data_IF_572927837161
#
_entry.id   IF_572927837161
#
_cell.length_a   1.000
_cell.length_b   1.000
_cell.length_c   1.000
_cell.angle_alpha   90.00
_cell.angle_beta   90.00
_cell.angle_gamma   90.00
#
_symmetry.space_group_name_H-M   'P 1'
#
loop_
_entity.id
_entity.type
_entity.pdbx_description
1 polymer ?
#
# COMPACT_ATOMS: atom_id res chain seq x y z
N UNK A 1 16.93 23.58 14.38
CA UNK A 1 16.76 22.67 13.54
C UNK A 1 15.93 22.92 12.62
N UNK A 2 16.09 22.37 11.74
CA UNK A 2 15.20 22.20 9.82
C UNK A 2 14.10 21.94 10.39
N UNK A 3 13.26 22.85 10.08
CA UNK A 3 11.62 22.32 10.33
C UNK A 3 11.40 20.93 9.88
N UNK A 4 10.26 19.88 10.93
CA UNK A 4 10.33 18.75 10.49
C UNK A 4 8.89 18.46 11.27
N UNK A 5 8.38 17.03 10.24
CA UNK A 5 6.37 17.03 10.92
C UNK A 5 6.30 15.35 10.27
N UNK A 6 6.18 14.64 11.23
CA UNK A 6 5.25 13.45 11.21
C UNK A 6 3.94 13.80 10.79
N UNK A 7 3.08 12.66 9.93
CA UNK A 7 2.25 13.14 9.16
C UNK A 7 1.24 11.88 9.53
N UNK A 8 0.10 12.17 10.46
CA UNK A 8 -0.38 10.99 11.53
C UNK A 8 -1.70 10.74 10.17
N UNK A 9 -2.36 9.61 10.82
CA UNK A 9 -3.61 9.13 10.08
C UNK A 9 -4.85 10.53 10.30
N UNK A 10 -4.76 10.84 11.22
CA UNK A 10 -6.03 12.28 11.39
C UNK A 10 -5.60 12.94 10.86
N UNK A 11 -4.22 13.44 10.38
CA UNK A 11 -4.06 14.83 9.25
C UNK A 11 -3.68 14.41 8.39
N UNK A 12 -4.64 13.27 7.31
CA UNK A 12 -4.66 12.63 6.05
C UNK A 12 -6.35 12.57 6.30
N UNK A 13 -7.04 12.29 7.19
CA UNK A 13 -8.21 12.32 7.44
C UNK A 13 -8.84 14.04 7.10
N UNK A 14 -7.83 14.55 8.08
CA UNK A 14 -8.78 15.82 8.18
C UNK A 14 -8.24 16.57 6.53
N UNK A 15 -7.05 16.51 6.00
CA UNK A 15 -6.50 17.03 4.48
C UNK A 15 -7.35 16.42 3.80
N UNK A 16 -8.04 14.73 3.68
CA UNK A 16 -9.32 14.35 3.13
C UNK A 16 -10.54 15.04 3.03
N UNK A 17 -10.65 15.51 3.99
CA UNK A 17 -12.19 16.41 4.12
C UNK A 17 -11.62 18.44 3.65
N UNK A 18 -10.30 18.93 3.21
CA UNK A 18 -10.46 19.59 3.43
C UNK A 18 -10.19 19.77 1.51
N UNK A 19 -9.41 18.86 0.66
CA UNK A 19 -9.38 19.12 -0.32
C UNK A 19 -10.76 18.19 -1.20
N UNK A 20 -11.76 17.08 -0.77
CA UNK A 20 -11.97 15.87 -1.48
C UNK A 20 -11.69 15.03 -1.83
N UNK A 21 -9.85 15.07 -1.96
CA UNK A 21 -9.29 13.81 -1.99
C UNK A 21 -9.21 13.03 -0.74
N UNK A 22 -10.71 11.80 -0.66
CA UNK A 22 -10.55 10.63 0.11
C UNK A 22 -10.28 9.06 -0.47
N UNK A 23 -8.99 9.06 -1.19
CA UNK A 23 -8.53 8.06 -2.09
C UNK A 23 -8.18 6.87 -1.22
N UNK A 24 -8.59 5.79 -0.81
CA UNK A 24 -8.23 4.58 0.12
C UNK A 24 -6.91 4.92 0.53
N UNK A 25 -6.08 4.65 -0.24
CA UNK A 25 -4.87 4.90 -0.35
C UNK A 25 -4.20 5.59 0.90
N UNK A 26 -4.71 6.76 1.00
CA UNK A 26 -4.53 7.61 2.11
C UNK A 26 -5.17 7.74 3.27
N UNK A 27 -6.38 6.80 3.33
CA UNK A 27 -7.25 7.29 4.55
C UNK A 27 -7.45 5.78 5.37
N UNK A 28 -7.77 4.57 4.27
CA UNK A 28 -8.22 3.43 4.73
C UNK A 28 -6.75 2.40 4.64
N UNK A 29 -6.37 2.41 6.10
CA UNK A 29 -4.91 1.49 6.40
C UNK A 29 -5.48 -0.39 5.90
N UNK A 30 -7.41 -0.74 5.49
CA UNK A 30 -7.26 -2.37 5.18
C UNK A 30 -7.31 -2.18 3.82
N UNK A 31 -7.69 -1.21 3.13
CA UNK A 31 -7.55 -1.08 1.38
C UNK A 31 -6.11 -0.57 0.82
N UNK A 32 -5.58 0.39 2.06
CA UNK A 32 -3.88 0.70 1.10
C UNK A 32 -3.13 -0.56 1.51
N UNK A 33 -3.44 -1.53 2.84
CA UNK A 33 -2.59 -2.83 2.62
C UNK A 33 -2.19 -3.56 1.97
N UNK A 34 -2.92 -3.47 0.74
CA UNK A 34 -3.03 -4.05 -0.73
C UNK A 34 -2.88 -3.66 -1.51
N UNK A 35 -2.13 -2.55 -2.06
CA UNK A 35 -1.48 -1.51 -2.25
C UNK A 35 0.51 -1.93 -2.54
N UNK A 36 0.69 -1.69 -3.44
CA UNK A 36 2.40 -1.40 -3.45
C UNK A 36 2.76 -1.08 -2.43
N UNK A 37 2.10 0.16 -1.46
CA UNK A 37 2.72 1.14 -0.34
C UNK A 37 2.71 0.07 0.60
N UNK A 38 1.87 -0.79 0.88
CA UNK A 38 1.72 -2.23 2.49
C UNK A 38 1.13 -0.90 2.99
N UNK A 39 0.81 0.31 3.61
CA UNK A 39 -0.13 0.73 4.40
C UNK A 39 -0.14 2.10 3.51
N UNK A 40 -1.21 3.10 4.37
CA UNK A 40 -1.40 4.64 4.20
C UNK A 40 0.23 5.41 3.61
N UNK A 41 -0.25 6.37 2.39
CA UNK A 41 1.02 7.13 2.53
C UNK A 41 0.28 8.74 2.45
N UNK A 42 1.07 9.61 2.78
CA UNK A 42 0.35 11.34 2.88
C UNK A 42 0.07 12.00 1.56
N UNK A 43 -0.66 11.99 1.29
CA UNK A 43 -1.21 13.35 0.29
C UNK A 43 0.11 14.04 -0.20
N UNK A 44 0.23 13.67 -1.63
CA UNK A 44 1.33 14.47 -2.15
C UNK A 44 0.93 16.23 -1.97
N UNK A 45 -0.53 16.65 -2.26
CA UNK A 45 -0.48 17.84 -2.46
C UNK A 45 -0.58 18.56 -0.61
N UNK A 46 -0.67 17.79 0.26
CA UNK A 46 -0.45 18.30 1.58
C UNK A 46 1.05 18.16 2.22
N UNK A 47 2.16 17.20 1.44
CA UNK A 47 3.42 17.27 1.77
C UNK A 47 3.67 19.02 0.87
N UNK A 48 3.31 19.55 -0.45
CA UNK A 48 3.53 20.61 -1.24
C UNK A 48 2.66 21.71 -0.44
N UNK A 49 2.20 21.71 0.24
CA UNK A 49 1.28 22.60 0.81
C UNK A 49 1.67 23.00 2.18
N UNK A 50 2.11 21.97 2.95
CA UNK A 50 3.38 22.44 4.16
C UNK A 50 4.51 22.85 3.51
N UNK A 51 4.87 22.58 2.70
CA UNK A 51 6.62 22.77 1.80
C UNK A 51 6.62 24.65 2.11
N UNK A 52 5.20 25.33 1.29
CA UNK A 52 4.87 26.20 0.68
C UNK A 52 4.37 27.07 1.97
N UNK A 53 4.37 26.67 2.66
CA UNK A 53 3.71 27.25 4.29
C UNK A 53 4.90 27.41 4.81
N UNK A 54 5.95 26.42 5.25
CA UNK A 54 7.06 26.49 5.59
C UNK A 54 7.94 27.73 5.06
N UNK A 55 7.89 27.52 3.66
CA UNK A 55 8.94 28.54 3.08
C UNK A 55 8.46 29.83 2.59
N UNK A 56 7.47 30.19 3.04
CA UNK A 56 6.68 31.55 2.99
C UNK A 56 6.72 31.78 4.30
N UNK A 57 6.86 31.21 5.31
CA UNK A 57 6.58 31.86 6.92
C UNK A 57 7.45 33.49 6.61
N UNK A 58 8.58 33.57 6.60
CA UNK A 58 9.47 34.94 6.46
C UNK A 58 9.11 36.12 5.10
N UNK A 59 8.29 35.33 4.61
CA UNK A 59 8.13 36.21 3.23
C UNK A 59 6.32 37.15 3.42
N UNK A 60 6.97 38.61 2.89
CA UNK A 60 5.53 39.65 2.98
C UNK A 60 4.23 38.49 2.41
N UNK A 61 3.55 39.48 2.36
CA UNK A 61 2.06 38.91 1.51
C UNK A 61 2.60 39.18 -0.02
N UNK A 62 2.08 37.85 -0.95
CA UNK A 62 2.54 37.82 -2.50
C UNK A 62 1.47 37.06 -2.80
N UNK A 63 1.62 36.82 -4.29
CA UNK A 63 1.06 35.89 -5.10
C UNK A 63 1.88 34.43 -5.70
N UNK A 64 1.29 33.75 -5.73
CA UNK A 64 2.23 32.34 -6.75
C UNK A 64 2.37 32.71 -8.13
N UNK A 65 3.45 33.19 -8.91
CA UNK A 65 3.22 33.19 -10.22
C UNK A 65 3.76 31.71 -11.02
N UNK A 66 4.04 31.09 -10.22
CA UNK A 66 4.48 29.48 -10.40
C UNK A 66 4.59 28.85 -9.02
N UNK A 67 3.84 27.33 -9.51
CA UNK A 67 3.97 26.17 -8.56
C UNK A 67 4.67 24.78 -9.30
N UNK A 68 5.81 24.47 -8.98
CA UNK A 68 6.28 23.34 -9.68
C UNK A 68 6.75 22.23 -8.50
N UNK A 69 6.28 20.82 -8.47
CA UNK A 69 6.63 19.65 -7.69
C UNK A 69 6.90 18.32 -8.28
N UNK A 70 7.72 17.73 -7.98
CA UNK A 70 8.10 16.34 -8.65
C UNK A 70 7.79 15.77 -7.39
N UNK A 71 6.83 14.49 -7.14
CA UNK A 71 7.35 13.90 -5.83
C UNK A 71 7.95 12.34 -6.11
N UNK A 72 8.97 11.81 -5.98
CA UNK A 72 9.91 10.92 -6.09
C UNK A 72 9.90 9.44 -5.57
N UNK A 73 9.18 9.90 -4.38
CA UNK A 73 9.01 9.03 -3.32
C UNK A 73 7.93 9.26 -2.64
N UNK A 74 7.33 8.01 -1.97
CA UNK A 74 5.82 8.17 -1.49
C UNK A 74 6.72 8.52 0.44
N UNK A 75 5.83 8.91 0.85
CA UNK A 75 5.81 9.27 2.24
C UNK A 75 4.81 8.65 3.02
N UNK A 76 5.26 7.42 3.97
CA UNK A 76 4.20 6.66 4.81
C UNK A 76 3.60 7.56 6.27
N UNK A 77 2.60 7.23 6.43
CA UNK A 77 2.14 7.86 7.51
C UNK A 77 2.83 7.36 8.71
N UNK A 78 2.83 8.47 9.45
CA UNK A 78 4.25 8.29 10.71
C UNK A 78 5.77 8.59 10.39
N UNK A 79 5.77 8.15 9.43
CA UNK A 79 7.19 8.53 9.08
C UNK A 79 7.88 10.10 9.02
N UNK A 80 8.93 10.64 9.56
CA UNK A 80 9.08 12.11 10.19
C UNK A 80 9.68 12.63 8.42
N UNK A 81 9.07 13.82 7.86
CA UNK A 81 9.70 14.54 7.29
C UNK A 81 10.49 15.19 7.29
N UNK A 82 11.63 15.71 6.49
CA UNK A 82 13.14 16.86 6.68
C UNK A 82 12.26 17.81 5.98
N UNK A 83 12.38 19.01 6.09
CA UNK A 83 12.47 20.57 5.13
C UNK A 83 13.39 20.99 5.52
N UNK A 84 13.79 21.42 3.63
CA UNK A 84 15.22 21.72 3.75
C UNK A 84 14.83 23.02 2.53
N UNK A 85 14.53 24.63 2.90
CA UNK A 85 14.78 25.56 1.73
C UNK A 85 16.50 25.56 1.41
N UNK A 86 16.54 25.55 0.11
CA UNK A 86 17.51 25.00 -0.57
C UNK A 86 18.12 26.78 -1.47
N UNK A 87 17.56 26.79 -2.02
CA UNK A 87 17.51 28.17 -2.58
C UNK A 87 16.60 29.08 -1.81
N UNK A 88 16.57 30.73 -1.69
CA UNK A 88 15.70 31.44 -0.75
C UNK A 88 16.22 32.86 -1.57
N UNK A 89 15.49 32.90 -2.80
CA UNK A 89 15.22 34.88 -3.52
C UNK A 89 14.21 34.92 -2.81
N UNK A 90 14.31 36.35 -3.67
CA UNK A 90 13.02 37.71 -3.16
C UNK A 90 11.76 36.93 -4.40
N UNK A 91 12.05 36.52 -5.19
CA UNK A 91 10.68 35.65 -6.23
C UNK A 91 11.12 34.15 -6.14
N UNK A 92 11.75 33.52 -6.27
CA UNK A 92 12.45 32.27 -6.03
C UNK A 92 12.54 31.62 -5.05
N UNK A 93 12.19 30.48 -5.30
CA UNK A 93 12.16 29.54 -3.47
C UNK A 93 12.39 28.11 -4.21
N UNK A 94 13.34 27.18 -3.32
CA UNK A 94 13.88 25.88 -3.80
C UNK A 94 13.65 25.02 -2.49
N UNK A 95 12.78 24.16 -2.53
CA UNK A 95 12.38 23.42 -1.14
C UNK A 95 12.55 21.74 -1.65
N UNK A 96 13.43 21.40 -0.70
CA UNK A 96 13.37 20.09 -0.78
C UNK A 96 12.93 19.63 0.46
N UNK A 97 12.42 18.49 0.52
CA UNK A 97 11.88 17.07 1.27
C UNK A 97 12.51 15.81 1.96
N UNK A 98 13.01 15.67 2.31
CA UNK A 98 13.28 14.21 3.13
C UNK A 98 13.07 13.19 3.61
N UNK A 99 13.01 12.15 3.69
CA UNK A 99 12.29 11.09 4.43
C UNK A 99 12.82 10.01 4.73
N UNK A 100 13.54 9.29 5.64
CA UNK A 100 14.20 7.93 5.59
C UNK A 100 15.53 8.42 5.03
N UNK A 101 15.96 9.98 4.80
CA UNK A 101 17.62 9.79 4.21
C UNK A 101 17.44 9.57 2.65
N UNK A 102 16.03 9.59 1.61
CA UNK A 102 15.86 10.16 0.90
C UNK A 102 15.39 11.28 0.41
N UNK A 103 15.03 11.88 -0.79
CA UNK A 103 14.38 12.73 -1.03
C UNK A 103 12.87 12.73 -1.57
N UNK A 104 11.69 13.23 -1.15
CA UNK A 104 10.86 12.63 -1.72
C UNK A 104 9.60 13.66 -2.02
N UNK A 105 9.97 14.77 -1.91
CA UNK A 105 10.11 15.99 -2.88
C UNK A 105 10.53 17.20 -3.15
N UNK A 106 10.88 17.57 -4.27
CA UNK A 106 11.23 18.99 -4.66
C UNK A 106 10.32 19.44 -5.55
N UNK A 107 10.04 21.06 -4.64
CA UNK A 107 8.96 21.86 -4.79
C UNK A 107 9.90 23.27 -5.20
N UNK A 108 9.03 24.25 -6.67
CA UNK A 108 9.90 25.27 -7.19
C UNK A 108 8.69 25.96 -6.78
N UNK A 109 8.99 27.29 -6.08
CA UNK A 109 7.97 28.60 -5.96
C UNK A 109 8.70 29.82 -6.42
N UNK A 110 7.88 30.35 -7.90
CA UNK A 110 8.28 31.13 -8.05
C UNK A 110 7.09 32.67 -7.51
N UNK A 111 7.22 33.84 -6.93
CA UNK A 111 6.44 34.39 -6.54
C UNK A 111 5.75 35.68 -7.31
N UNK A 112 4.98 36.73 -7.06
CA UNK A 112 4.57 37.63 -8.06
C UNK A 112 4.19 38.97 -7.36
N UNK A 113 4.41 39.94 -7.18
CA UNK A 113 4.30 41.25 -6.76
C UNK A 113 2.71 41.90 -7.34
N UNK A 114 2.44 41.24 -8.49
CA UNK A 114 0.63 41.35 -8.78
C UNK A 114 -0.33 40.57 -8.28
N UNK A 115 -1.58 41.28 -8.17
CA UNK A 115 -2.33 40.05 -7.64
C UNK A 115 -2.97 38.98 -8.73
N UNK A 116 -2.98 38.16 -8.61
CA UNK A 116 -3.45 36.46 -9.31
C UNK A 116 -4.63 35.91 -8.49
N UNK A 117 -5.32 36.48 -8.40
CA UNK A 117 -7.08 35.90 -7.73
C UNK A 117 -7.97 35.37 -8.98
N UNK A 118 -8.24 34.04 -7.87
CA UNK A 118 -8.85 32.79 -8.94
C UNK A 118 -10.36 33.07 -8.00
N UNK A 119 -11.28 32.90 -8.49
CA UNK A 119 -12.84 32.58 -8.37
C UNK A 119 -12.91 31.38 -7.85
N UNK A 120 -13.67 31.03 -6.61
CA UNK A 120 -14.01 29.89 -6.05
C UNK A 120 -15.46 29.78 -5.30
N UNK A 121 -15.81 28.68 -4.82
CA UNK A 121 -16.97 28.76 -3.66
C UNK A 121 -16.19 28.48 -2.67
N UNK A 122 -16.77 28.94 -1.81
CA UNK A 122 -16.41 29.00 -0.30
C UNK A 122 -17.21 28.09 0.23
N UNK A 123 -17.30 26.65 -0.07
CA UNK A 123 -17.74 25.55 0.60
C UNK A 123 -16.79 23.98 0.57
N UNK A 124 -17.21 23.46 1.53
CA UNK A 124 -16.29 21.86 1.40
C UNK A 124 -16.93 21.49 0.22
N UNK A 125 -15.95 20.85 -0.44
CA UNK A 125 -16.24 20.17 -1.81
C UNK A 125 -16.73 18.73 -1.55
N UNK A 126 -17.12 18.55 -0.42
CA UNK A 126 -17.15 17.16 0.03
C UNK A 126 -16.41 15.37 0.03
N UNK A 127 -17.58 14.98 0.61
CA UNK A 127 -16.84 13.04 0.32
C UNK A 127 -17.37 12.39 -0.87
N UNK A 128 -16.66 12.15 -2.01
CA UNK A 128 -17.55 11.10 -2.89
C UNK A 128 -16.42 10.07 -3.02
N UNK A 129 -17.43 9.06 -3.43
CA UNK A 129 -16.30 7.75 -4.01
C UNK A 129 -15.75 8.07 -5.51
N UNK A 130 -14.10 7.33 -5.07
CA UNK A 130 -13.19 7.20 -6.31
C UNK A 130 -13.92 6.53 -7.42
N UNK A 131 -13.88 6.93 -8.53
CA UNK A 131 -13.94 6.68 -9.67
C UNK A 131 -13.06 5.73 -9.64
N UNK A 132 -13.07 4.28 -10.14
CA UNK A 132 -12.12 3.64 -11.14
C UNK A 132 -12.57 3.31 -12.36
N UNK A 133 -11.07 3.80 -13.15
CA UNK A 133 -10.85 3.67 -14.51
C UNK A 133 -10.26 2.68 -14.78
N UNK A 134 -10.16 2.22 -15.94
CA UNK A 134 -9.74 1.17 -16.41
C UNK A 134 -8.60 1.65 -17.56
N UNK A 135 -7.56 1.38 -17.88
CA UNK A 135 -6.16 1.46 -19.08
C UNK A 135 -7.01 2.52 -19.96
N UNK A 136 -8.00 1.40 -20.71
CA UNK A 136 -9.13 2.18 -22.27
C UNK A 136 -9.49 2.80 -21.40
N UNK A 137 -9.68 3.53 -20.60
CA UNK A 137 -10.87 4.62 -20.12
C UNK A 137 -10.12 6.08 -19.79
N UNK A 138 -8.92 5.68 -19.86
CA UNK A 138 -7.78 7.21 -19.30
C UNK A 138 -7.46 7.99 -21.03
N UNK A 139 -7.22 7.44 -21.92
CA UNK A 139 -7.00 8.17 -23.12
C UNK A 139 -8.55 8.99 -23.64
N UNK A 140 -8.09 10.74 -23.81
CA UNK A 140 -8.52 11.13 -24.14
C UNK A 140 -9.80 11.75 -22.91
N UNK A 141 -9.43 11.37 -21.65
CA UNK A 141 -10.57 11.47 -20.50
C UNK A 141 -10.66 13.04 -20.20
N UNK A 142 -11.62 13.41 -20.30
CA UNK A 142 -11.51 15.44 -19.70
C UNK A 142 -12.83 15.51 -19.04
N UNK A 143 -12.85 16.26 -18.56
CA UNK A 143 -13.87 16.75 -17.53
C UNK A 143 -13.83 18.26 -16.99
N UNK A 144 -14.91 18.72 -16.09
CA UNK A 144 -14.55 20.10 -15.85
C UNK A 144 -15.43 19.77 -14.32
N UNK A 145 -15.05 20.89 -13.32
CA UNK A 145 -15.84 21.08 -12.05
C UNK A 145 -15.33 22.34 -11.47
N UNK A 146 -16.39 22.44 -10.38
CA UNK A 146 -16.27 23.46 -9.98
C UNK A 146 -14.73 23.44 -8.72
N UNK A 147 -14.25 24.67 -8.53
CA UNK A 147 -13.35 25.32 -7.61
C UNK A 147 -13.94 25.45 -6.24
N UNK A 148 -13.75 24.81 -5.00
CA UNK A 148 -14.20 25.17 -4.11
C UNK A 148 -13.47 24.37 -3.01
N UNK A 149 -13.70 25.33 -2.24
CA UNK A 149 -12.79 25.17 -0.37
C UNK A 149 -13.61 26.01 0.83
N UNK A 150 -13.44 24.89 1.75
CA UNK A 150 -14.53 25.72 2.69
C UNK A 150 -12.79 26.62 3.16
N UNK A 151 -13.07 28.14 3.25
CA UNK A 151 -11.80 29.00 3.75
C UNK A 151 -11.48 28.96 5.64
N UNK A 152 -12.67 28.48 5.99
CA UNK A 152 -12.30 28.68 7.90
C UNK A 152 -11.13 27.43 7.84
N UNK A 153 -11.58 25.87 7.31
CA UNK A 153 -10.90 25.33 7.51
C UNK A 153 -9.14 25.47 7.14
N UNK A 154 -9.29 26.13 5.26
CA UNK A 154 -8.02 26.30 5.16
C UNK A 154 -7.09 27.32 5.93
N UNK A 155 -8.04 28.11 6.85
CA UNK A 155 -6.94 28.83 7.32
C UNK A 155 -6.29 28.34 8.58
N UNK A 156 -7.69 27.30 9.55
CA UNK A 156 -7.03 26.40 10.68
C UNK A 156 -5.92 25.73 10.32
N UNK A 157 -5.37 25.40 9.30
CA UNK A 157 -4.74 23.86 8.52
C UNK A 157 -3.42 24.63 8.42
N UNK A 158 -3.40 25.53 7.23
CA UNK A 158 -2.25 26.18 6.39
C UNK A 158 -2.64 28.02 6.97
N UNK A 159 -2.34 28.54 8.15
CA UNK A 159 -2.50 29.55 8.64
C UNK A 159 -1.38 30.78 7.92
N UNK A 160 -0.19 30.27 7.64
CA UNK A 160 0.75 31.54 6.99
C UNK A 160 0.37 31.32 5.59
N UNK A 161 -0.25 29.70 4.88
CA UNK A 161 0.04 30.06 3.27
C UNK A 161 -1.48 31.06 3.11
N UNK A 162 -2.46 30.91 3.88
CA UNK A 162 -3.85 31.59 3.67
C UNK A 162 -3.78 33.33 3.81
N UNK A 163 -2.66 33.90 4.88
CA UNK A 163 -2.45 34.99 5.35
C UNK A 163 -1.73 35.81 4.00
N UNK A 164 -0.92 34.48 3.14
CA UNK A 164 0.50 35.54 2.28
C UNK A 164 0.11 35.05 1.00
N UNK A 165 -0.90 33.63 0.50
CA UNK A 165 -1.33 34.37 -0.93
C UNK A 165 -2.60 34.23 -1.32
N UNK A 166 -3.01 34.46 -2.60
CA UNK A 166 -4.41 34.31 -2.21
C UNK A 166 -5.17 32.96 -2.38
N UNK A 167 -6.22 32.73 -1.65
CA UNK A 167 -7.38 31.57 -1.59
C UNK A 167 -7.41 31.27 -2.30
N UNK A 168 -7.79 31.40 -3.54
CA UNK A 168 -8.08 30.85 -4.73
C UNK A 168 -7.20 30.12 -5.32
N UNK A 169 -5.66 30.50 -5.60
CA UNK A 169 -4.77 29.72 -5.91
C UNK A 169 -4.59 28.35 -5.08
N UNK A 170 -4.97 28.57 -3.26
CA UNK A 170 -4.73 27.40 -2.64
C UNK A 170 -6.26 26.22 -2.94
N UNK A 171 -7.48 26.91 -3.24
CA UNK A 171 -8.45 26.17 -3.99
C UNK A 171 -7.87 25.56 -4.76
N UNK A 172 -7.05 25.81 -5.82
CA UNK A 172 -6.79 25.30 -7.22
C UNK A 172 -5.78 24.00 -7.16
N UNK A 173 -4.76 24.36 -6.51
CA UNK A 173 -3.50 23.35 -6.24
C UNK A 173 -4.60 22.23 -4.95
N UNK A 174 -5.77 22.30 -3.99
CA UNK A 174 -6.34 21.28 -3.55
C UNK A 174 -7.02 20.56 -4.59
N UNK A 175 -7.99 21.51 -5.51
CA UNK A 175 -8.93 20.67 -6.38
C UNK A 175 -7.65 19.82 -7.28
N UNK A 176 -6.20 19.72 -7.67
CA UNK A 176 -5.87 18.77 -8.30
C UNK A 176 -5.65 17.24 -8.11
N UNK A 177 -5.38 17.36 -6.43
CA UNK A 177 -5.56 16.42 -5.34
C UNK A 177 -6.98 15.55 -5.50
N UNK A 178 -8.39 16.21 -5.56
CA UNK A 178 -8.96 15.67 -5.77
C UNK A 178 -9.38 15.27 -7.35
N UNK A 179 -8.83 15.79 -8.17
CA UNK A 179 -8.96 15.08 -9.76
C UNK A 179 -8.25 14.35 -9.95
N UNK A 180 -6.88 13.93 -9.42
CA UNK A 180 -6.24 12.70 -9.27
C UNK A 180 -6.59 11.74 -8.46
N UNK A 181 -6.94 12.12 -7.03
CA UNK A 181 -7.39 10.60 -6.34
C UNK A 181 -8.90 10.49 -6.55
N UNK A 182 -9.74 11.29 -7.39
CA UNK A 182 -10.87 10.73 -7.29
C UNK A 182 -11.83 10.73 -8.24
N UNK A 183 -10.98 11.37 -9.71
CA UNK A 183 -11.63 11.38 -10.73
C UNK A 183 -11.06 10.68 -11.61
N UNK A 184 -9.69 11.38 -11.96
CA UNK A 184 -8.75 10.46 -13.24
C UNK A 184 -7.57 10.83 -12.45
N UNK A 185 -7.17 9.47 -12.43
CA UNK A 185 -6.97 8.14 -12.76
C UNK A 185 -7.96 8.19 -11.32
N UNK A 186 -8.58 8.11 -10.34
CA UNK A 186 -9.19 8.16 -9.42
C UNK A 186 -8.74 6.90 -8.31
N UNK A 187 -9.24 5.79 -8.42
CA UNK A 187 -9.13 4.83 -7.12
C UNK A 187 -7.96 4.66 -7.26
N UNK A 188 -6.97 3.76 -8.51
CA UNK A 188 -5.54 3.70 -8.44
C UNK A 188 -4.83 4.35 -8.58
N UNK A 189 -5.21 5.38 -8.74
CA UNK A 189 -4.17 6.62 -9.08
C UNK A 189 -2.89 7.05 -7.79
N UNK A 190 -1.54 7.24 -8.37
CA UNK A 190 -0.84 8.14 -7.43
C UNK A 190 -0.24 9.37 -8.14
N UNK A 191 -0.32 10.28 -7.51
CA UNK A 191 0.18 11.76 -7.78
C UNK A 191 1.89 11.96 -8.04
N UNK A 192 2.47 11.95 -9.18
CA UNK A 192 3.95 12.43 -9.26
C UNK A 192 4.34 13.95 -9.55
N UNK A 193 3.25 14.41 -10.25
CA UNK A 193 4.31 15.76 -10.05
C UNK A 193 2.75 16.79 -10.56
N UNK A 194 3.47 18.14 -10.25
CA UNK A 194 2.33 19.30 -11.00
C UNK A 194 3.41 20.68 -11.16
N UNK A 195 3.07 21.27 -12.11
CA UNK A 195 3.18 22.36 -12.54
C UNK A 195 2.14 23.19 -12.99
N UNK A 196 2.04 24.73 -12.65
CA UNK A 196 1.21 25.55 -12.52
C UNK A 196 1.48 27.08 -12.72
N UNK A 197 0.86 27.26 -13.96
CA UNK A 197 1.54 28.74 -14.12
C UNK A 197 0.12 29.85 -13.74
N UNK A 198 0.14 30.89 -12.41
CA UNK A 198 -1.00 32.05 -12.56
C UNK A 198 -0.51 33.25 -13.27
N UNK A 199 -1.58 33.49 -13.65
CA UNK A 199 -1.83 34.64 -14.48
C UNK A 199 -3.06 35.54 -13.73
N UNK A 200 -2.85 37.20 -14.27
CA UNK A 200 -4.35 37.76 -13.95
C UNK A 200 -5.56 36.96 -14.44
N UNK A 201 -6.72 36.87 -13.75
CA UNK A 201 -7.85 36.56 -14.48
C UNK A 201 -8.23 37.89 -15.63
N UNK A 202 -9.15 36.99 -16.63
CA UNK A 202 -9.63 38.23 -17.32
C UNK A 202 -10.85 38.38 -17.57
N UNK A 203 -11.35 38.46 -16.16
CA UNK A 203 -12.28 39.26 -15.82
C UNK A 203 -14.02 38.65 -16.74
N UNK A 204 -13.86 38.01 -17.89
CA UNK A 204 -14.74 38.01 -18.34
C UNK A 204 -15.29 36.06 -19.08
N UNK A 205 -14.83 35.35 -18.20
CA UNK A 205 -14.45 33.98 -18.34
C UNK A 205 -15.63 32.95 -17.68
N UNK A 206 -16.25 32.17 -19.51
CA UNK A 206 -17.33 31.22 -18.70
C UNK A 206 -17.06 30.60 -17.51
N UNK A 207 -15.61 30.31 -17.75
CA UNK A 207 -14.93 29.35 -16.38
C UNK A 207 -14.58 30.02 -15.34
N UNK A 208 -15.22 30.86 -14.76
CA UNK A 208 -15.09 31.62 -13.60
C UNK A 208 -15.71 30.28 -12.36
N UNK A 209 -14.38 30.12 -11.36
CA UNK A 209 -14.42 29.11 -10.76
C UNK A 209 -14.25 28.18 -10.84
N UNK A 210 -13.99 27.36 -12.08
CA UNK A 210 -13.49 25.86 -12.90
C UNK A 210 -12.39 25.80 -12.78
N UNK A 211 -12.21 24.29 -12.63
CA UNK A 211 -11.34 23.74 -13.34
C UNK A 211 -11.57 22.92 -14.19
N UNK A 212 -11.29 23.20 -15.68
CA UNK A 212 -11.09 22.02 -16.90
C UNK A 212 -9.77 21.14 -16.95
N UNK A 213 -9.95 19.81 -17.12
CA UNK A 213 -8.71 19.32 -17.17
C UNK A 213 -8.88 18.31 -18.33
N UNK A 214 -7.73 17.56 -18.99
CA UNK A 214 -7.81 16.53 -20.08
C UNK A 214 -6.60 15.51 -20.08
N UNK A 215 -6.48 14.43 -19.91
CA UNK A 215 -5.80 13.41 -20.26
C UNK A 215 -5.62 14.28 -21.99
N UNK A 216 -3.82 14.37 -21.55
CA UNK A 216 -2.94 14.85 -23.08
C UNK A 216 -1.91 13.75 -23.41
N UNK A 217 -1.81 12.63 -23.00
CA UNK A 217 -0.93 11.32 -22.85
C UNK A 217 -0.79 10.32 -21.84
N UNK A 218 -1.31 9.04 -22.02
CA UNK A 218 -0.93 8.34 -21.01
C UNK A 218 0.36 6.90 -21.99
N UNK A 219 1.38 6.80 -21.10
CA UNK A 219 2.47 5.84 -20.99
C UNK A 219 2.20 4.64 -20.79
N UNK A 220 1.53 3.75 -21.51
CA UNK A 220 1.52 2.11 -20.79
C UNK A 220 2.50 1.47 -19.99
N UNK A 221 4.24 1.71 -20.67
CA UNK A 221 5.09 1.15 -20.20
C UNK A 221 5.13 1.59 -18.84
N UNK A 222 5.34 3.22 -18.66
CA UNK A 222 5.11 2.85 -16.93
C UNK A 222 3.64 3.46 -16.63
N UNK A 223 2.79 3.35 -17.26
CA UNK A 223 1.29 3.81 -16.18
C UNK A 223 1.21 5.22 -16.30
N UNK A 224 1.44 5.72 -16.96
CA UNK A 224 1.71 7.35 -17.00
C UNK A 224 1.07 8.53 -17.42
N UNK A 225 0.20 8.59 -17.06
CA UNK A 225 -0.69 9.79 -17.61
C UNK A 225 -0.07 11.15 -17.28
N UNK A 226 -0.14 12.38 -18.16
CA UNK A 226 0.11 14.07 -18.13
C UNK A 226 -1.10 14.37 -18.29
N UNK A 227 -1.90 15.03 -17.55
CA UNK A 227 -3.19 15.70 -17.62
C UNK A 227 -2.80 17.33 -17.75
N UNK A 228 -3.38 17.57 -18.72
CA UNK A 228 -3.57 18.99 -18.84
C UNK A 228 -4.99 19.48 -18.10
N UNK A 229 -4.52 20.86 -16.99
CA UNK A 229 -5.27 22.10 -16.60
C UNK A 229 -5.68 23.41 -17.13
N UNK A 230 -6.59 23.59 -17.05
CA UNK A 230 -7.15 25.17 -17.08
C UNK A 230 -8.02 25.78 -16.52
N UNK A 231 -7.70 26.62 -15.78
CA UNK A 231 -8.89 27.93 -15.18
C UNK A 231 -8.90 29.07 -15.45
N UNK A 232 -9.57 29.82 -15.01
CA UNK A 232 -9.47 31.40 -15.45
C UNK A 232 -8.47 31.90 -14.41
N UNK A 233 -7.10 32.35 -14.91
CA UNK A 233 -6.58 32.81 -13.91
C UNK A 233 -5.03 31.80 -13.85
N UNK A 234 -5.40 30.57 -14.40
CA UNK A 234 -3.96 29.57 -14.34
C UNK A 234 -4.41 28.14 -15.50
N UNK A 235 -3.20 27.75 -15.71
CA UNK A 235 -2.71 26.70 -16.49
C UNK A 235 -1.55 26.08 -15.91
N UNK A 236 -1.92 24.46 -16.19
CA UNK A 236 -0.78 23.89 -15.56
C UNK A 236 -0.52 22.14 -16.46
N UNK A 237 -0.13 21.63 -15.80
CA UNK A 237 0.11 19.94 -16.09
C UNK A 237 0.54 19.38 -14.88
N UNK A 238 -0.66 18.15 -14.60
CA UNK A 238 -0.13 16.93 -13.70
C UNK A 238 0.24 15.83 -14.13
N UNK A 239 1.56 15.71 -13.52
CA UNK A 239 1.89 14.13 -13.62
C UNK A 239 1.21 13.11 -12.99
N UNK A 240 0.38 11.96 -13.57
CA UNK A 240 0.09 11.03 -12.51
C UNK A 240 0.65 9.68 -12.59
N UNK A 241 0.30 8.51 -12.49
CA UNK A 241 0.17 7.14 -12.47
C UNK A 241 -0.94 5.92 -11.62
N UNK A 242 -0.99 5.35 -13.09
CA UNK A 242 -2.34 4.01 -12.55
C UNK A 242 -1.33 3.26 -12.05
N UNK A 243 -1.66 3.05 -10.48
CA UNK A 243 -1.07 2.20 -9.94
C UNK A 243 -1.92 0.95 -10.21
N UNK A 244 -1.35 -0.44 -10.12
CA UNK A 244 -1.76 -2.02 -10.46
C UNK A 244 -3.04 -2.08 -9.42
N UNK A 245 -4.03 -3.00 -9.64
CA UNK A 245 -4.95 -3.21 -9.20
C UNK A 245 -3.97 -4.47 -7.78
N UNK A 246 -4.96 -4.20 -6.42
CA UNK A 246 -4.78 -5.63 -5.39
C UNK A 246 -4.45 -7.00 -6.51
N UNK A 247 -3.56 -7.86 -6.58
CA UNK A 247 -3.82 -9.20 -7.04
C UNK A 247 -5.13 -9.97 -6.25
N UNK A 248 -5.11 -10.77 -7.38
CA UNK A 248 -6.59 -11.63 -6.96
C UNK A 248 -5.96 -12.99 -7.08
N UNK A 249 -6.24 -13.79 -5.91
CA UNK A 249 -5.73 -15.36 -6.40
C UNK A 249 -6.90 -16.04 -7.27
N UNK A 250 -6.44 -17.20 -8.00
CA UNK A 250 -7.54 -18.22 -8.85
C UNK A 250 -8.72 -18.58 -7.37
N UNK A 251 -9.93 -18.58 -7.76
CA UNK A 251 -11.40 -18.72 -7.07
C UNK A 251 -11.11 -20.69 -6.92
N UNK A 252 -11.34 -21.01 -6.32
CA UNK A 252 -11.45 -22.61 -5.52
C UNK A 252 -12.26 -23.50 -6.88
N UNK A 253 -13.03 -22.82 -8.11
CA UNK A 253 -13.50 -23.20 -8.58
C UNK A 253 -12.68 -23.48 -9.90
N UNK A 254 -11.93 -22.17 -10.31
CA UNK A 254 -10.66 -22.27 -11.23
C UNK A 254 -9.53 -23.18 -10.83
N UNK A 255 -9.14 -23.36 -9.21
CA UNK A 255 -7.89 -24.46 -8.75
C UNK A 255 -8.48 -25.71 -8.91
N UNK A 256 -9.91 -26.28 -9.14
CA UNK A 256 -10.08 -27.60 -9.38
C UNK A 256 -9.73 -27.89 -10.80
N UNK A 257 -9.81 -27.02 -11.59
CA UNK A 257 -9.55 -27.39 -12.93
C UNK A 257 -7.72 -27.61 -12.96
N UNK A 258 -7.26 -27.17 -11.92
CA UNK A 258 -5.87 -27.19 -12.02
C UNK A 258 -4.80 -28.35 -10.97
N UNK A 259 -5.92 -28.56 -10.15
CA UNK A 259 -5.31 -29.84 -8.88
C UNK A 259 -5.95 -30.68 -9.75
N UNK A 260 -4.50 -31.97 -9.74
CA UNK A 260 -4.65 -33.01 -10.31
C UNK A 260 -5.62 -34.11 -9.74
N UNK A 261 -5.38 -34.28 -8.43
CA UNK A 261 -5.96 -34.70 -7.14
C UNK A 261 -6.85 -34.25 -6.17
N UNK A 262 -8.42 -34.66 -6.54
CA UNK A 262 -8.81 -33.78 -5.16
C UNK A 262 -9.22 -34.70 -3.79
N UNK A 263 -8.07 -35.49 -3.67
CA UNK A 263 -7.73 -36.00 -2.85
C UNK A 263 -6.66 -36.09 -2.48
N UNK A 264 -5.76 -35.30 -2.82
CA UNK A 264 -4.35 -34.86 -2.65
C UNK A 264 -3.59 -35.36 -1.20
N UNK A 265 -4.47 -33.86 -0.20
CA UNK A 265 -4.21 -33.69 1.08
C UNK A 265 -5.60 -34.39 1.92
N UNK A 266 -6.39 -35.50 1.46
CA UNK A 266 -6.80 -35.80 2.30
C UNK A 266 -6.70 -36.24 3.74
N UNK A 267 -7.96 -36.30 5.05
CA UNK A 267 -7.50 -36.56 5.99
C UNK A 267 -6.63 -35.62 6.91
N UNK A 268 -5.58 -34.35 5.64
CA UNK A 268 -4.99 -33.37 6.59
C UNK A 268 -6.30 -32.17 7.31
N UNK A 269 -6.04 -31.77 8.42
CA UNK A 269 -6.63 -30.78 8.83
C UNK A 269 -5.67 -29.94 9.34
N UNK A 270 -5.66 -28.91 8.06
CA UNK A 270 -4.31 -27.64 7.78
C UNK A 270 -4.80 -26.15 8.10
N UNK A 271 -3.96 -25.78 9.19
CA UNK A 271 -4.03 -24.43 9.62
C UNK A 271 -3.41 -23.55 8.94
N UNK A 272 -3.65 -22.45 8.33
CA UNK A 272 -2.78 -21.36 7.66
C UNK A 272 -2.81 -20.37 8.29
N UNK A 273 -1.39 -19.70 8.49
CA UNK A 273 -0.94 -18.66 9.78
C UNK A 273 -1.21 -17.79 8.28
N UNK A 274 -2.27 -16.63 8.41
CA UNK A 274 -1.88 -15.46 7.21
C UNK A 274 -2.45 -15.68 6.27
N UNK A 275 -3.66 -16.75 5.96
CA UNK A 275 -4.59 -17.27 4.93
C UNK A 275 -5.45 -16.02 4.47
N UNK A 276 -5.39 -14.78 5.21
CA UNK A 276 -6.70 -13.79 4.12
C UNK A 276 -6.04 -13.59 2.71
N UNK A 277 -5.12 -13.17 2.87
CA UNK A 277 -4.84 -12.93 1.44
C UNK A 277 -3.33 -13.24 0.77
N UNK A 278 -2.83 -13.22 -0.50
CA UNK A 278 -1.77 -13.69 -1.11
C UNK A 278 -1.00 -14.92 -0.97
N UNK A 279 -0.43 -15.51 -0.84
CA UNK A 279 0.46 -17.37 -0.81
C UNK A 279 -0.32 -18.03 0.19
N UNK A 280 -0.63 -17.13 1.38
CA UNK A 280 -1.34 -17.93 2.02
C UNK A 280 -3.20 -17.82 2.00
N UNK A 281 -4.03 -17.44 1.49
CA UNK A 281 -5.23 -17.72 0.38
C UNK A 281 -4.88 -18.66 -0.16
N UNK A 282 -3.54 -18.42 -1.33
CA UNK A 282 -3.46 -19.23 -2.60
C UNK A 282 -3.48 -21.25 -1.56
N UNK A 283 -2.60 -20.99 -0.69
CA UNK A 283 -2.13 -22.37 -0.44
C UNK A 283 -3.36 -22.85 0.61
N UNK A 284 -4.31 -22.17 1.38
CA UNK A 284 -5.52 -22.25 2.04
C UNK A 284 -6.54 -22.82 0.71
N UNK A 285 -6.96 -22.52 -0.28
CA UNK A 285 -7.43 -22.48 -1.16
C UNK A 285 -6.82 -23.86 -2.78
N UNK A 286 -5.70 -24.17 -2.62
CA UNK A 286 -4.97 -25.68 -3.03
C UNK A 286 -5.73 -26.53 -1.72
N UNK A 287 -4.81 -26.35 -0.81
CA UNK A 287 -5.39 -27.60 0.42
C UNK A 287 -6.73 -27.93 0.58
N UNK A 288 -7.48 -26.98 0.65
CA UNK A 288 -9.08 -27.19 0.62
C UNK A 288 -9.66 -27.73 -0.74
N UNK A 289 -9.22 -27.35 -1.75
CA UNK A 289 -9.74 -28.63 -3.10
C UNK A 289 -8.30 -29.52 -2.94
N UNK A 290 -7.76 -29.90 -2.87
CA UNK A 290 -7.00 -31.15 -2.73
C UNK A 290 -7.76 -32.02 -1.42
N UNK A 291 -8.65 -31.41 -0.73
CA UNK A 291 -9.42 -32.48 0.20
C UNK A 291 -9.01 -32.39 1.49
N UNK A 292 -8.31 -31.63 1.92
CA UNK A 292 -7.87 -31.01 3.26
C UNK A 292 -9.17 -30.55 3.93
N UNK A 293 -9.29 -30.31 5.34
CA UNK A 293 -10.02 -29.61 6.47
C UNK A 293 -9.59 -28.26 6.68
N UNK A 294 -9.61 -27.43 6.45
CA UNK A 294 -8.60 -25.85 6.25
C UNK A 294 -9.29 -25.15 7.58
N UNK A 295 -8.41 -24.33 7.99
CA UNK A 295 -8.34 -23.21 9.25
C UNK A 295 -7.63 -21.97 8.86
N UNK A 296 -8.11 -21.20 8.71
CA UNK A 296 -7.30 -20.03 8.13
C UNK A 296 -7.29 -18.77 9.32
N UNK A 297 -6.25 -18.00 9.36
CA UNK A 297 -5.96 -17.20 10.20
C UNK A 297 -5.57 -15.77 9.64
N UNK A 298 -5.75 -14.86 10.37
CA UNK A 298 -5.42 -13.21 9.89
C UNK A 298 -5.45 -12.61 10.89
N UNK A 299 -4.43 -11.33 10.92
CA UNK A 299 -4.88 -10.34 11.94
C UNK A 299 -4.97 -8.99 11.39
N UNK A 300 -5.30 -8.93 10.65
CA UNK A 300 -6.26 -7.86 9.71
C UNK A 300 -7.01 -8.40 8.29
N UNK A 301 -8.07 -7.40 9.11
CA UNK A 301 -9.02 -7.79 7.47
C UNK A 301 -10.09 -9.22 7.72
N UNK A 302 -10.90 -8.98 8.30
CA UNK A 302 -11.58 -10.12 8.56
C UNK A 302 -12.80 -10.40 7.38
N UNK A 303 -12.90 -9.33 6.75
CA UNK A 303 -13.59 -9.53 5.51
C UNK A 303 -13.28 -10.00 4.18
N UNK A 304 -11.85 -9.90 4.23
CA UNK A 304 -10.65 -10.47 3.33
C UNK A 304 -10.58 -12.09 3.57
N UNK A 305 -10.84 -12.17 4.90
CA UNK A 305 -10.44 -13.66 5.66
C UNK A 305 -12.00 -14.65 5.18
N UNK A 306 -13.01 -13.81 5.27
CA UNK A 306 -14.01 -14.64 5.12
C UNK A 306 -14.30 -14.72 3.31
N UNK A 307 -14.07 -13.82 2.83
CA UNK A 307 -14.13 -13.90 1.31
C UNK A 307 -13.47 -15.35 1.10
N UNK A 308 -12.16 -16.26 1.99
CA UNK A 308 -11.71 -16.89 1.29
C UNK A 308 -12.28 -18.08 2.02
N UNK A 309 -12.94 -17.95 3.14
CA UNK A 309 -13.69 -19.24 3.61
C UNK A 309 -14.73 -19.37 2.77
N UNK A 310 -15.32 -18.51 2.28
CA UNK A 310 -16.90 -18.51 1.30
C UNK A 310 -16.28 -19.27 0.30
N UNK A 311 -15.48 -18.57 -0.38
CA UNK A 311 -14.91 -19.15 -1.78
C UNK A 311 -14.42 -20.86 -1.14
N UNK A 312 -13.86 -21.44 -0.70
CA UNK A 312 -13.55 -22.63 -0.15
C UNK A 312 -15.08 -23.51 0.17
N UNK A 313 -15.48 -22.72 1.19
CA UNK A 313 -17.08 -23.70 1.25
C UNK A 313 -18.02 -24.22 -0.08
N UNK A 314 -18.37 -22.94 -0.53
CA UNK A 314 -18.32 -22.87 -1.94
C UNK A 314 -18.16 -23.91 -2.67
N UNK A 315 -17.11 -23.84 -2.99
CA UNK A 315 -15.95 -25.14 -3.78
C UNK A 315 -16.46 -26.02 -2.97
N UNK A 316 -17.32 -26.76 -2.09
CA UNK A 316 -17.31 -27.59 -1.19
C UNK A 316 -16.51 -28.30 -0.61
N UNK A 317 -14.87 -27.10 -0.21
CA UNK A 317 -14.32 -27.67 0.92
C UNK A 317 -14.83 -27.42 2.58
N UNK A 318 -14.13 -27.53 3.22
CA UNK A 318 -14.82 -26.85 4.88
C UNK A 318 -13.42 -25.88 5.18
N UNK A 319 -14.19 -24.90 5.68
CA UNK A 319 -13.23 -23.86 6.44
C UNK A 319 -14.25 -22.64 7.26
N UNK A 320 -13.03 -22.27 8.52
CA UNK A 320 -13.56 -21.27 9.19
C UNK A 320 -11.94 -20.57 9.34
N UNK A 321 -12.60 -19.23 9.87
CA UNK A 321 -11.26 -18.39 9.70
C UNK A 321 -11.01 -17.68 11.38
N UNK A 322 -9.96 -17.41 12.00
CA UNK A 322 -10.07 -17.22 13.13
C UNK A 322 -8.84 -15.85 13.61
N UNK A 323 -9.01 -14.67 14.26
CA UNK A 323 -8.50 -13.59 14.61
C UNK A 323 -7.30 -14.00 15.55
N UNK A 324 -5.56 -13.73 14.44
CA UNK A 324 -4.45 -14.92 15.05
C UNK A 324 -3.45 -13.26 14.50
N UNK A 325 -2.31 -12.45 15.91
CA UNK A 325 -1.45 -12.21 15.68
C UNK A 325 -0.47 -13.20 16.62
N UNK A 326 0.55 -13.34 16.21
CA UNK A 326 1.66 -14.46 16.28
C UNK A 326 2.89 -13.76 17.69
N UNK A 327 1.88 -12.41 17.81
CA UNK A 327 2.96 -11.22 18.82
C UNK A 327 1.90 -11.32 20.01
N UNK A 328 0.51 -11.78 19.99
CA UNK A 328 -0.59 -11.57 20.85
C UNK A 328 -1.61 -12.78 20.50
N UNK A 329 -0.99 -13.95 20.54
CA UNK A 329 -1.84 -15.35 20.24
C UNK A 329 -2.89 -15.33 21.35
N UNK A 330 -4.30 -15.39 20.49
CA UNK A 330 -5.26 -16.17 21.86
C UNK A 330 -4.94 -16.82 22.57
N UNK A 331 -5.61 -16.90 23.91
CA UNK A 331 -5.14 -17.57 25.38
C UNK A 331 -5.77 -19.38 24.84
N UNK A 332 -6.90 -19.01 24.78
CA UNK A 332 -7.59 -20.24 24.05
C UNK A 332 -8.10 -20.43 22.12
N UNK A 333 -6.49 -21.07 21.92
CA UNK A 333 -6.85 -21.40 20.36
C UNK A 333 -7.43 -22.49 20.06
N UNK A 334 -7.58 -23.41 21.19
CA UNK A 334 -8.32 -24.79 20.50
C UNK A 334 -10.02 -24.16 20.39
N UNK A 335 -10.23 -23.55 21.35
CA UNK A 335 -11.63 -22.95 20.97
C UNK A 335 -11.64 -22.13 20.10
N UNK A 336 -10.70 -21.39 19.64
CA UNK A 336 -10.82 -20.57 18.10
C UNK A 336 -10.75 -21.21 17.07
N UNK A 337 -10.38 -22.68 16.85
CA UNK A 337 -9.93 -23.34 15.61
C UNK A 337 -11.61 -24.45 15.43
N UNK A 338 -12.51 -24.36 16.76
CA UNK A 338 -13.21 -25.40 17.44
C UNK A 338 -12.90 -26.31 17.60
N UNK A 339 -14.02 -26.94 18.64
CA UNK A 339 -13.85 -28.01 20.17
C UNK A 339 -13.11 -29.47 19.15
N UNK A 340 -12.39 -29.99 19.74
CA UNK A 340 -12.02 -31.27 19.05
C UNK A 340 -10.86 -30.99 18.10
N UNK A 341 -11.14 -29.82 17.40
CA UNK A 341 -9.97 -29.50 16.10
C UNK A 341 -8.43 -28.95 16.71
N UNK A 342 -7.70 -30.17 16.05
CA UNK A 342 -6.47 -30.04 16.51
C UNK A 342 -5.45 -30.00 15.10
N UNK A 343 -4.73 -29.64 14.46
CA UNK A 343 -4.07 -29.24 13.67
C UNK A 343 -3.11 -30.04 13.18
N UNK A 344 -3.20 -31.00 11.94
CA UNK A 344 -1.89 -32.00 11.76
C UNK A 344 -1.34 -31.54 10.52
N UNK A 345 -1.44 -30.50 10.17
CA UNK A 345 -0.85 -29.67 9.41
C UNK A 345 -0.65 -27.76 9.41
N UNK A 346 0.68 -27.18 9.52
CA UNK A 346 0.54 -25.66 9.80
C UNK A 346 1.25 -25.18 8.91
N UNK A 347 0.75 -24.11 7.62
CA UNK A 347 1.14 -23.38 7.02
C UNK A 347 1.36 -21.93 7.16
N UNK A 348 2.80 -21.98 7.68
CA UNK A 348 3.34 -20.49 7.91
C UNK A 348 3.42 -19.17 7.24
N UNK A 349 2.15 -18.11 6.73
CA UNK A 349 2.67 -17.10 5.48
C UNK A 349 2.11 -15.86 6.30
N UNK A 350 2.87 -15.51 7.41
CA UNK A 350 2.54 -14.59 8.34
C UNK A 350 3.82 -13.87 7.58
N UNK A 351 3.94 -12.47 6.46
CA UNK A 351 5.15 -12.05 6.49
C UNK A 351 4.79 -10.14 6.56
N UNK A 352 5.55 -9.09 6.99
CA UNK A 352 5.64 -7.72 7.11
C UNK A 352 5.64 -7.33 5.35
N UNK A 353 5.25 -6.70 5.56
CA UNK A 353 6.04 -5.51 3.80
C UNK A 353 7.97 -6.12 3.54
N UNK A 354 7.81 -6.90 2.56
CA UNK A 354 9.29 -7.11 2.40
C UNK A 354 10.61 -5.87 1.27
N UNK A 355 9.72 -5.51 0.40
CA UNK A 355 10.11 -4.55 -0.28
C UNK A 355 10.46 -2.86 -0.06
N UNK A 356 11.01 -3.01 1.79
CA UNK A 356 11.49 -1.69 2.21
C UNK A 356 12.67 -1.53 2.09
N UNK A 357 13.44 -2.25 2.02
CA UNK A 357 14.90 -2.26 2.12
C UNK A 357 15.29 -0.95 1.27
N UNK A 358 16.65 -0.17 1.56
CA UNK A 358 17.33 0.82 1.18
C UNK A 358 18.57 -0.16 -0.14
N UNK A 359 18.50 0.30 -1.37
CA UNK A 359 19.38 -0.54 -1.93
C UNK A 359 21.26 -0.09 -1.36
N UNK A 360 21.75 -1.11 -1.19
CA UNK A 360 23.19 -1.47 -0.87
C UNK A 360 23.45 -1.06 0.86
N UNK A 361 22.55 -0.81 1.21
CA UNK A 361 22.59 -0.41 3.02
C UNK A 361 21.66 -1.20 3.71
N UNK A 362 22.37 -1.38 4.47
CA UNK A 362 21.76 -2.63 6.04
C UNK A 362 21.04 -1.55 7.01
N UNK A 363 19.71 -2.10 7.08
CA UNK A 363 19.30 -1.79 8.89
C UNK A 363 19.25 -2.47 10.03
N UNK A 364 19.99 -2.46 10.77
CA UNK A 364 19.87 -3.30 12.09
C UNK A 364 18.00 -3.43 12.30
N UNK A 365 17.41 -1.82 12.41
CA UNK A 365 16.13 -2.18 12.59
C UNK A 365 14.81 -2.90 11.65
N UNK A 366 15.59 -2.68 10.49
CA UNK A 366 14.88 -3.77 9.46
C UNK A 366 15.00 -5.49 9.68
N UNK A 367 16.39 -5.29 10.16
CA UNK A 367 16.74 -6.62 10.53
C UNK A 367 15.56 -7.28 11.89
N UNK A 368 16.15 -6.69 12.63
CA UNK A 368 15.29 -7.09 14.04
C UNK A 368 13.60 -7.05 13.95
N UNK A 369 13.00 -5.88 12.96
CA UNK A 369 11.56 -6.39 13.01
C UNK A 369 11.39 -7.38 11.54
N UNK A 370 12.08 -7.98 11.01
CA UNK A 370 11.97 -9.41 9.80
C UNK A 370 12.16 -10.72 10.48
N UNK A 371 13.43 -10.53 11.57
CA UNK A 371 13.53 -11.80 12.52
C UNK A 371 12.36 -11.62 13.54
N UNK A 372 12.14 -10.72 14.37
CA UNK A 372 10.52 -10.78 14.78
C UNK A 372 10.03 -11.14 14.03
N UNK A 373 9.67 -11.27 13.00
CA UNK A 373 8.17 -12.39 12.30
C UNK A 373 8.93 -13.52 11.37
N UNK A 374 10.02 -13.96 11.07
CA UNK A 374 10.50 -14.82 10.83
C UNK A 374 10.93 -15.92 11.75
N UNK A 375 11.55 -15.19 13.00
CA UNK A 375 12.14 -16.34 13.97
C UNK A 375 11.23 -16.50 15.08
N UNK A 376 10.82 -15.36 15.74
CA UNK A 376 10.08 -15.12 17.33
C UNK A 376 8.66 -15.75 17.07
N UNK A 377 8.02 -15.16 15.77
CA UNK A 377 6.63 -15.39 15.36
C UNK A 377 6.59 -16.95 15.24
N UNK A 378 7.43 -17.41 14.38
CA UNK A 378 7.18 -18.82 13.73
C UNK A 378 7.65 -19.40 15.44
N UNK A 379 8.54 -19.53 16.41
CA UNK A 379 8.83 -19.84 17.67
C UNK A 379 7.40 -19.68 18.42
N UNK A 380 6.78 -18.59 18.57
CA UNK A 380 5.34 -18.13 19.38
C UNK A 380 4.64 -19.54 18.74
N UNK A 381 4.03 -19.18 17.32
CA UNK A 381 3.30 -20.45 16.37
C UNK A 381 3.69 -21.90 16.81
N UNK A 382 4.69 -22.11 16.89
CA UNK A 382 5.31 -23.20 17.37
C UNK A 382 5.10 -23.56 18.84
N UNK A 383 5.27 -22.88 19.60
CA UNK A 383 4.68 -23.04 20.87
C UNK A 383 3.22 -23.18 21.12
N UNK A 384 2.57 -22.30 20.27
CA UNK A 384 0.90 -22.15 20.41
C UNK A 384 0.36 -23.85 20.37
N UNK A 385 0.74 -24.21 18.93
CA UNK A 385 0.57 -25.50 18.22
C UNK A 385 0.38 -26.42 19.13
N UNK A 386 1.67 -26.79 19.92
CA UNK A 386 2.13 -27.73 20.71
C UNK A 386 1.64 -27.95 21.89
N UNK A 387 1.09 -26.70 22.85
CA UNK A 387 0.02 -26.84 23.66
C UNK A 387 -1.65 -27.73 23.32
N UNK A 388 -1.86 -27.63 22.39
CA UNK A 388 -3.13 -28.17 22.12
C UNK A 388 -3.32 -29.12 20.99
N UNK A 389 -2.17 -29.28 20.30
CA UNK A 389 -1.79 -30.75 19.46
C UNK A 389 -0.90 -31.63 20.83
N UNK A 390 -0.70 -32.75 20.91
CA UNK A 390 0.35 -33.62 21.44
C UNK A 390 0.49 -34.53 20.81
N UNK A 391 -0.16 -35.12 19.58
CA UNK A 391 0.20 -35.77 18.65
C UNK A 391 1.23 -35.59 17.40
N UNK A 392 1.69 -36.28 16.45
CA UNK A 392 2.74 -35.62 15.51
C UNK A 392 1.95 -35.11 14.59
N UNK A 393 2.77 -33.60 14.20
CA UNK A 393 2.18 -32.95 13.28
C UNK A 393 3.73 -32.49 12.36
N UNK A 394 2.74 -31.61 11.43
CA UNK A 394 4.30 -30.97 10.47
C UNK A 394 3.79 -29.58 10.02
N UNK A 395 4.85 -28.84 10.04
CA UNK A 395 4.81 -27.01 9.79
C UNK A 395 5.86 -26.98 8.64
N UNK A 396 5.06 -26.14 7.79
CA UNK A 396 6.14 -25.55 6.54
C UNK A 396 6.36 -24.58 6.80
N UNK A 397 7.21 -24.32 6.67
CA UNK A 397 8.45 -22.73 6.68
C UNK A 397 8.65 -22.56 5.27
N UNK A 398 7.87 -21.32 5.10
CA UNK A 398 8.17 -20.28 3.72
C UNK A 398 8.97 -19.73 3.57
N UNK A 399 10.44 -20.16 3.31
CA UNK A 399 11.51 -19.31 3.23
C UNK A 399 11.58 -18.68 1.72
N UNK A 400 12.67 -18.22 0.99
CA UNK A 400 13.21 -17.85 -0.29
C UNK A 400 14.31 -17.73 -0.77
N UNK A 401 14.24 -17.71 -2.43
CA UNK A 401 15.61 -18.37 -2.78
C UNK A 401 16.35 -17.19 -2.89
N UNK A 402 15.72 -15.91 -2.20
CA UNK A 402 16.83 -14.61 -2.06
C UNK A 402 17.81 -15.16 -0.69
N UNK A 403 17.87 -16.12 0.18
CA UNK A 403 18.49 -16.80 1.10
C UNK A 403 19.90 -17.05 0.68
N UNK A 404 19.75 -17.33 -0.98
CA UNK A 404 21.44 -18.24 -1.64
C UNK A 404 21.36 -16.96 -2.96
N UNK A 405 20.35 -16.30 -3.36
CA UNK A 405 20.63 -15.03 -4.65
C UNK A 405 20.46 -14.18 -3.69
N UNK A 406 21.92 -13.05 -3.60
CA UNK A 406 22.18 -11.38 -2.93
C UNK A 406 21.49 -10.51 -4.33
N UNK A 407 20.30 -10.17 -3.52
CA UNK A 407 20.15 -9.00 -3.76
C UNK A 407 20.68 -7.62 -3.25
N UNK A 408 20.25 -6.42 -3.89
CA UNK A 408 20.79 -5.33 -3.51
C UNK A 408 19.83 -4.83 -2.33
N UNK A 409 18.65 -5.25 -1.95
CA UNK A 409 18.03 -4.42 -1.22
C UNK A 409 17.05 -5.60 -0.57
N UNK A 410 17.66 -6.53 -0.01
CA UNK A 410 17.04 -7.42 0.38
C UNK A 410 17.96 -8.92 1.43
N UNK A 411 18.82 -8.21 1.86
CA UNK A 411 19.84 -8.52 2.82
C UNK A 411 19.45 -8.96 4.19
N UNK A 412 18.26 -7.93 4.87
CA UNK A 412 17.94 -7.82 6.32
C UNK A 412 16.74 -8.78 6.20
N UNK A 413 16.32 -8.86 5.32
CA UNK A 413 15.19 -10.16 5.09
C UNK A 413 15.51 -11.50 4.23
N UNK A 414 17.08 -11.62 3.72
CA UNK A 414 17.40 -13.23 3.76
C UNK A 414 18.23 -13.45 4.49
N UNK A 415 19.01 -12.25 5.43
CA UNK A 415 19.63 -13.35 6.51
C UNK A 415 18.62 -13.43 8.13
N UNK A 416 17.41 -13.22 7.81
CA UNK A 416 16.34 -13.53 9.08
C UNK A 416 15.48 -14.39 8.67
N UNK A 417 15.34 -14.67 6.97
CA UNK A 417 15.10 -15.82 6.30
C UNK A 417 15.87 -17.05 6.92
N UNK A 418 17.15 -17.40 6.68
CA UNK A 418 18.27 -18.03 7.14
C UNK A 418 18.40 -17.72 8.17
N UNK A 419 17.88 -17.27 9.38
CA UNK A 419 18.20 -17.78 10.87
C UNK A 419 17.08 -18.14 11.20
N UNK A 420 15.55 -17.73 10.52
CA UNK A 420 14.65 -19.15 10.86
C UNK A 420 14.38 -20.14 9.81
N UNK A 421 15.34 -20.34 8.86
CA UNK A 421 16.19 -21.40 8.36
C UNK A 421 16.50 -22.60 9.52
N UNK A 422 17.68 -22.02 10.11
CA UNK A 422 18.47 -22.74 11.41
C UNK A 422 17.31 -22.55 12.84
N UNK A 423 16.10 -21.95 12.77
CA UNK A 423 15.61 -22.22 13.90
C UNK A 423 14.31 -23.73 13.42
N UNK A 424 14.32 -24.17 12.22
CA UNK A 424 13.44 -24.86 12.05
C UNK A 424 14.10 -26.21 12.44
N UNK A 425 15.46 -26.27 12.08
CA UNK A 425 16.73 -27.31 12.42
C UNK A 425 16.37 -27.60 13.81
N UNK A 426 16.86 -26.28 14.57
CA UNK A 426 16.26 -26.31 16.02
C UNK A 426 15.36 -27.38 16.65
N UNK A 427 14.31 -26.34 16.34
CA UNK A 427 12.80 -27.60 17.02
C UNK A 427 12.92 -28.53 16.25
N UNK A 428 12.84 -29.28 15.32
CA UNK A 428 12.59 -30.71 14.70
C UNK A 428 14.06 -31.14 16.04
N UNK A 429 14.95 -30.82 16.34
CA UNK A 429 15.75 -31.30 17.38
C UNK A 429 14.96 -31.38 18.73
N UNK A 430 14.73 -30.40 18.89
CA UNK A 430 13.95 -30.39 20.34
C UNK A 430 12.66 -31.02 20.59
N UNK A 431 11.91 -31.66 19.23
CA UNK A 431 10.63 -32.01 19.49
C UNK A 431 10.51 -33.05 18.12
N UNK A 432 10.52 -34.46 19.01
CA UNK A 432 10.80 -35.58 17.77
C UNK A 432 9.52 -35.64 17.49
N UNK A 433 8.32 -35.15 18.09
CA UNK A 433 7.16 -35.23 17.37
C UNK A 433 6.92 -34.66 16.33
N UNK A 434 7.73 -33.48 15.97
CA UNK A 434 7.74 -32.27 14.69
C UNK A 434 8.34 -32.81 13.84
N UNK A 435 7.47 -32.53 12.60
CA UNK A 435 8.07 -32.01 10.91
C UNK A 435 8.23 -31.26 10.86
N UNK A 436 8.98 -30.28 10.19
CA UNK A 436 9.54 -29.41 9.37
C UNK A 436 9.62 -29.34 8.08
N UNK A 437 8.91 -28.70 7.26
CA UNK A 437 9.40 -28.83 5.59
C UNK A 437 9.63 -27.22 5.38
N UNK A 438 11.19 -27.14 4.87
CA UNK A 438 11.38 -25.46 4.56
C UNK A 438 11.79 -25.58 2.93
N UNK A 439 10.61 -24.66 2.57
CA UNK A 439 11.04 -24.18 1.47
C UNK A 439 10.60 -23.01 0.94
N UNK A 440 12.12 -22.83 -0.48
CA UNK A 440 12.46 -21.33 -0.91
C UNK A 440 11.86 -21.35 -2.14
N UNK A 441 10.68 -19.84 -1.68
CA UNK A 441 10.22 -19.44 -2.79
C UNK A 441 10.36 -18.69 -3.35
N UNK A 442 10.58 -18.88 -4.90
CA UNK A 442 10.77 -17.73 -6.10
C UNK A 442 9.58 -16.11 -5.59
N UNK A 443 10.07 -15.57 -6.65
CA UNK A 443 8.89 -14.44 -6.53
C UNK A 443 8.06 -14.80 -7.14
N UNK A 444 6.70 -14.74 -6.77
CA UNK A 444 5.43 -15.01 -6.77
C UNK A 444 4.60 -13.75 -7.01
N UNK A 445 3.55 -13.60 -7.59
CA UNK A 445 2.47 -12.64 -7.52
C UNK A 445 1.31 -12.57 -6.65
N UNK A 446 1.48 -11.60 -6.19
CA UNK A 446 1.26 -10.93 -4.55
C UNK A 446 0.68 -9.34 -4.49
N UNK A 447 0.24 -9.02 -3.30
CA UNK A 447 -0.08 -7.47 -3.71
C UNK A 447 1.49 -6.77 -3.06
N UNK A 448 2.30 -8.15 -2.56
CA UNK A 448 3.52 -7.51 -2.19
C UNK A 448 4.67 -7.63 -3.44
N UNK A 449 4.23 -7.69 -4.31
CA UNK A 449 5.13 -8.13 -5.63
C UNK A 449 5.06 -6.88 -6.60
N UNK A 450 3.93 -6.19 -6.39
CA UNK A 450 2.71 -4.88 -7.18
C UNK A 450 3.83 -4.04 -7.49
N UNK A 451 3.82 -4.04 -8.73
CA UNK A 451 5.03 -2.96 -9.42
C UNK A 451 4.29 -1.84 -10.36
N UNK A 452 4.42 -0.69 -10.66
CA UNK A 452 3.67 -0.17 -12.04
C UNK A 452 4.70 -0.46 -12.97
N UNK A 453 5.45 -1.16 -13.17
CA UNK A 453 6.39 -1.69 -14.19
C UNK A 453 6.19 -3.05 -14.38
N UNK A 454 6.14 -3.90 -15.10
CA UNK A 454 5.99 -5.72 -14.59
C UNK A 454 7.48 -6.27 -14.47
N UNK A 455 7.22 -7.24 -13.55
CA UNK A 455 8.22 -8.05 -13.05
C UNK A 455 7.99 -9.33 -13.36
N UNK A 456 8.84 -10.32 -14.40
CA UNK A 456 8.16 -11.46 -14.16
C UNK A 456 8.41 -12.15 -12.97
N UNK A 457 7.14 -12.94 -12.94
CA UNK A 457 7.28 -13.91 -11.93
C UNK A 457 7.13 -15.36 -12.31
N UNK A 458 7.18 -16.38 -11.46
CA UNK A 458 6.58 -17.64 -11.67
C UNK A 458 5.35 -18.12 -11.66
N UNK A 459 4.49 -19.27 -11.96
CA UNK A 459 3.51 -19.15 -11.97
C UNK A 459 3.14 -19.81 -10.39
N UNK A 460 2.33 -18.72 -9.46
CA UNK A 460 2.31 -19.21 -8.23
C UNK A 460 1.79 -20.53 -7.97
N UNK A 461 0.26 -20.94 -8.56
CA UNK A 461 -0.43 -21.90 -8.41
C UNK A 461 0.51 -23.47 -8.60
N UNK A 462 0.97 -23.32 -9.24
CA UNK A 462 2.69 -24.43 -10.29
C UNK A 462 3.23 -24.59 -8.59
N UNK A 463 4.33 -23.47 -8.55
CA UNK A 463 5.44 -23.18 -7.70
C UNK A 463 4.84 -23.84 -5.97
N UNK A 464 3.39 -23.48 -5.80
CA UNK A 464 2.99 -23.50 -4.65
C UNK A 464 2.25 -25.57 -4.64
N UNK A 465 1.74 -26.11 -5.83
CA UNK A 465 1.29 -27.18 -5.55
C UNK A 465 2.95 -28.06 -5.51
N UNK A 466 4.18 -27.81 -6.54
CA UNK A 466 5.45 -28.29 -6.30
C UNK A 466 5.85 -28.46 -4.65
N UNK A 467 5.73 -27.45 -3.99
CA UNK A 467 6.12 -27.34 -2.71
C UNK A 467 5.45 -28.15 -1.12
N UNK A 468 3.84 -27.98 -1.82
CA UNK A 468 3.24 -29.30 -1.09
C UNK A 468 2.99 -30.24 -1.40
N UNK A 469 3.33 -30.70 -2.85
CA UNK A 469 3.81 -32.32 -3.15
C UNK A 469 4.64 -33.10 -2.34
N UNK A 470 5.45 -32.52 -0.96
CA UNK A 470 5.97 -33.35 -0.45
C UNK A 470 5.05 -33.27 1.23
N UNK A 471 4.22 -33.24 1.20
CA UNK A 471 3.12 -32.94 2.37
C UNK A 471 1.96 -34.26 1.80
N UNK A 472 1.70 -34.65 0.50
CA UNK A 472 0.40 -35.75 0.77
C UNK A 472 0.82 -36.93 1.45
N UNK A 473 -0.83 -37.26 1.22
CA UNK A 473 -1.06 -38.24 2.15
C UNK A 473 -0.12 -39.75 1.63
N UNK A 474 0.60 -40.44 2.32
CA UNK A 474 1.26 -41.53 2.31
C UNK A 474 -0.25 -42.83 1.39
N UNK A 475 -0.66 -42.63 1.44
CA UNK A 475 -2.23 -43.43 0.52
C UNK A 475 -2.23 -43.37 -1.21
N UNK A 476 -1.08 -42.23 -1.34
CA UNK A 476 -1.44 -42.02 -2.88
C UNK A 476 0.26 -42.06 -3.64
N UNK A 477 0.86 -42.81 -2.65
CA UNK A 477 2.40 -42.98 -3.69
C UNK A 477 2.55 -44.66 -3.91
#
# INVERSE_FOLDING_TARGET
>A
MPASRRFRIEDQNAFALLSGDSNPVHVDALKARRSQFGRPIVHGMHLLLWAIEEGLANTPKTALAKVSCVFRNPVRVDEEVLFRLVQDHDQHKKIVLECNGAECATVHVELSANEMEIAFIDRSPGVKDCHERSESSLDNAQGSFPLELDTADARERFPVLTQKVPVGQIALILATTRLVGMECPGLHSIYSGLSVSFSPSSGTAQNAGRLDWKVVNYDDRFRRLSVDIVADGATGVIQAMLRPAPHKQKTCAELKTLIPDAEMFAGQRALVIGGSRGLGELCAKILAVGGADVRLTYHRGKDDAQAVVDDINDGGGKSASLAYDMFDPPEDLQKGLGDGWTPTHVYYFATPPIFVAARGKFSSDLFARFSRYYVEGFYTCWQSIRQITPEKFTMFYPSSVAVETAYLNMGEYAAAKAAGENLCNYLCACDKKLTIKVGRLPRLPSDQTLSIVEVKTHDPVETILGVLGEFRSEQVA
#
